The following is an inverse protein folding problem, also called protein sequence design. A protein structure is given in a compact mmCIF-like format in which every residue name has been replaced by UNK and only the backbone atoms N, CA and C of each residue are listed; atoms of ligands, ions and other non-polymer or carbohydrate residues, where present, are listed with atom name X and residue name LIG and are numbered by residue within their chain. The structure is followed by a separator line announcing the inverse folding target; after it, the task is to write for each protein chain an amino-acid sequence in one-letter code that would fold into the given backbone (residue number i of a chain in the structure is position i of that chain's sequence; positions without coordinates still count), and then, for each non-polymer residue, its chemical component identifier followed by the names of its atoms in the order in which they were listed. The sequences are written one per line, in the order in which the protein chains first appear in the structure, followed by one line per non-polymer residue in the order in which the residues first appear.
data_IF_775398404146
#
_entry.id   IF_775398404146
#
_cell.length_a   1.000
_cell.length_b   1.000
_cell.length_c   1.000
_cell.angle_alpha   90.00
_cell.angle_beta   90.00
_cell.angle_gamma   90.00
#
_symmetry.space_group_name_H-M   'P 1'
#
loop_
_entity.id
_entity.type
_entity.pdbx_description
1 polymer ?
#
# COMPACT_ATOMS: atom_id res chain seq x y z
N UNK A 1 -0.69 49.26 -23.00
CA UNK A 1 0.15 50.38 -23.34
C UNK A 1 -0.10 51.66 -23.09
N UNK A 2 0.54 52.85 -22.75
CA UNK A 2 1.36 53.62 -23.28
C UNK A 2 3.21 53.16 -22.77
N UNK A 3 4.04 53.72 -23.82
CA UNK A 3 5.64 53.79 -23.90
C UNK A 3 5.87 55.41 -23.45
N UNK A 4 6.81 55.50 -23.13
CA UNK A 4 8.19 56.41 -23.38
C UNK A 4 8.73 56.68 -22.31
N UNK A 5 10.13 57.28 -22.44
CA UNK A 5 11.06 58.25 -21.64
C UNK A 5 11.34 58.40 -20.50
N UNK A 6 12.40 57.50 -20.71
CA UNK A 6 13.62 57.91 -20.00
C UNK A 6 15.32 57.61 -20.01
N UNK A 7 15.31 58.01 -21.67
CA UNK A 7 17.17 57.49 -22.04
C UNK A 7 17.74 59.19 -22.02
N UNK A 8 17.93 58.97 -21.24
CA UNK A 8 19.47 60.15 -20.72
C UNK A 8 20.16 60.01 -19.92
N UNK A 9 21.77 59.47 -19.86
CA UNK A 9 22.78 60.11 -18.49
C UNK A 9 23.84 58.53 -18.66
N UNK A 10 24.80 59.03 -19.61
CA UNK A 10 26.49 58.43 -18.87
C UNK A 10 26.48 57.23 -20.02
N UNK A 11 26.76 57.27 -21.04
CA UNK A 11 27.68 56.89 -22.15
C UNK A 11 29.15 56.93 -21.81
N UNK A 12 29.55 57.46 -20.94
CA UNK A 12 31.24 58.18 -20.59
C UNK A 12 32.02 57.82 -20.15
N UNK A 13 32.29 56.65 -20.03
CA UNK A 13 33.25 55.76 -19.14
C UNK A 13 33.52 53.95 -19.51
N UNK A 14 33.96 53.90 -20.51
CA UNK A 14 33.84 52.35 -20.77
C UNK A 14 35.03 52.42 -21.40
N UNK A 15 36.16 53.01 -22.06
CA UNK A 15 36.91 53.45 -22.97
C UNK A 15 38.88 52.91 -21.88
N UNK A 16 38.85 52.94 -21.38
CA UNK A 16 39.99 53.96 -20.87
C UNK A 16 40.52 52.88 -19.16
N UNK A 17 40.14 51.70 -19.17
CA UNK A 17 40.41 50.76 -17.98
C UNK A 17 40.73 49.26 -18.79
N UNK A 18 41.60 49.44 -19.83
CA UNK A 18 41.42 47.81 -20.84
C UNK A 18 43.55 48.41 -21.32
N UNK A 19 44.25 48.63 -20.43
CA UNK A 19 45.80 48.73 -20.69
C UNK A 19 46.57 48.48 -19.44
N UNK A 20 47.07 47.96 -19.14
CA UNK A 20 47.91 47.43 -18.07
C UNK A 20 48.10 46.08 -17.27
N UNK A 21 47.85 45.08 -17.10
CA UNK A 21 48.03 44.39 -16.34
C UNK A 21 49.12 42.92 -17.47
N UNK A 22 50.00 42.15 -16.63
CA UNK A 22 51.14 41.64 -17.40
C UNK A 22 50.35 40.16 -17.14
N UNK A 23 51.22 39.83 -18.83
CA UNK A 23 50.63 38.27 -18.82
C UNK A 23 51.55 37.19 -18.07
N UNK A 24 52.59 37.65 -17.10
CA UNK A 24 53.40 36.82 -16.98
C UNK A 24 53.12 35.95 -15.86
N UNK A 25 51.76 36.31 -15.37
CA UNK A 25 50.78 35.40 -14.22
C UNK A 25 50.58 34.07 -14.46
N UNK A 26 50.02 34.09 -15.98
CA UNK A 26 49.06 32.84 -16.18
C UNK A 26 49.89 31.22 -16.44
N UNK A 27 51.17 31.19 -16.53
CA UNK A 27 52.12 30.21 -16.54
C UNK A 27 52.65 29.33 -15.07
N UNK A 28 52.45 30.26 -13.86
CA UNK A 28 52.52 30.14 -12.78
C UNK A 28 51.40 29.12 -12.15
N UNK A 29 50.04 29.91 -12.37
CA UNK A 29 48.77 29.25 -12.56
C UNK A 29 48.48 27.85 -13.12
N UNK A 30 49.15 27.64 -14.24
CA UNK A 30 49.05 26.07 -14.36
C UNK A 30 49.64 25.07 -13.99
N UNK A 31 50.85 25.51 -13.43
CA UNK A 31 52.04 24.10 -12.79
C UNK A 31 51.48 23.87 -10.92
N UNK A 32 50.44 24.53 -10.68
CA UNK A 32 49.58 24.32 -8.82
C UNK A 32 48.64 23.40 -9.07
N UNK A 33 47.84 23.10 -10.16
CA UNK A 33 46.83 22.62 -10.12
C UNK A 33 46.99 20.73 -10.50
N UNK A 34 48.43 20.41 -10.41
CA UNK A 34 48.48 19.35 -10.20
C UNK A 34 48.66 18.47 -8.90
N UNK A 35 48.08 18.84 -7.79
CA UNK A 35 47.94 18.10 -6.95
C UNK A 35 46.93 17.06 -6.76
N UNK A 36 46.75 15.91 -6.58
CA UNK A 36 45.98 15.00 -6.50
C UNK A 36 45.00 15.05 -5.44
N UNK A 37 43.32 15.95 -6.32
CA UNK A 37 42.21 15.92 -5.30
C UNK A 37 42.15 14.86 -5.55
N UNK A 38 42.13 14.04 -3.84
CA UNK A 38 41.18 13.22 -3.22
C UNK A 38 39.97 12.95 -4.15
N UNK A 39 40.22 11.96 -4.77
CA UNK A 39 38.47 11.77 -5.95
C UNK A 39 37.83 10.95 -4.35
N UNK A 40 37.30 11.75 -3.78
CA UNK A 40 36.31 11.25 -2.97
C UNK A 40 35.36 11.09 -3.75
N UNK A 41 35.03 9.83 -4.21
CA UNK A 41 34.17 8.87 -4.95
C UNK A 41 32.94 9.02 -4.71
N UNK A 42 32.60 10.62 -5.86
CA UNK A 42 30.81 10.51 -5.33
C UNK A 42 30.21 9.13 -5.93
N UNK A 43 29.61 8.66 -4.92
CA UNK A 43 29.14 7.22 -5.33
C UNK A 43 28.96 6.93 -6.59
N UNK A 44 29.01 6.65 -7.74
CA UNK A 44 28.50 7.22 -9.33
C UNK A 44 27.01 7.12 -9.01
N UNK A 45 26.03 8.08 -9.48
CA UNK A 45 24.96 8.48 -9.26
C UNK A 45 23.92 6.61 -9.76
N UNK A 46 24.56 6.20 -10.31
CA UNK A 46 23.71 4.37 -10.65
C UNK A 46 23.47 3.86 -9.27
N UNK A 47 25.32 3.90 -8.84
CA UNK A 47 25.57 3.10 -6.81
C UNK A 47 24.67 3.52 -6.29
N UNK A 48 24.00 4.93 -6.19
CA UNK A 48 23.30 5.14 -5.04
C UNK A 48 21.79 4.89 -5.52
N UNK A 49 21.25 4.94 -7.01
CA UNK A 49 20.35 4.69 -6.81
C UNK A 49 19.95 2.99 -7.10
N UNK A 50 21.04 1.95 -7.52
CA UNK A 50 20.98 0.97 -6.98
C UNK A 50 20.65 0.52 -5.60
N UNK A 51 21.93 0.66 -4.44
CA UNK A 51 22.18 1.14 -3.20
C UNK A 51 20.63 1.61 -2.32
N UNK A 52 19.68 2.79 -3.05
CA UNK A 52 18.15 2.38 -3.10
C UNK A 52 17.29 1.57 -3.08
N UNK A 53 17.30 1.21 -3.97
CA UNK A 53 16.07 0.29 -4.79
C UNK A 53 16.17 -0.98 -3.69
N UNK A 54 17.97 -1.39 -3.30
CA UNK A 54 17.96 -2.18 -2.64
C UNK A 54 17.51 -2.68 -1.26
N UNK A 55 17.57 -0.90 -0.29
CA UNK A 55 17.67 -0.53 1.08
C UNK A 55 15.67 -0.57 0.90
N UNK A 56 14.94 -0.16 0.18
CA UNK A 56 13.26 -0.05 -0.47
C UNK A 56 12.97 -1.31 -0.21
N UNK A 57 13.58 -2.37 -1.26
CA UNK A 57 12.74 -3.83 -1.25
C UNK A 57 13.45 -4.51 0.01
N UNK A 58 14.60 -4.66 0.37
CA UNK A 58 14.41 -5.15 1.65
C UNK A 58 13.79 -4.81 2.82
N UNK A 59 13.16 -3.35 3.02
CA UNK A 59 12.45 -2.80 4.02
C UNK A 59 10.78 -3.79 3.80
N UNK A 60 10.20 -3.50 2.52
CA UNK A 60 9.15 -4.32 1.52
C UNK A 60 8.96 -5.73 2.06
N UNK A 61 10.08 -6.53 1.85
CA UNK A 61 10.47 -7.89 2.26
C UNK A 61 9.96 -8.11 3.70
N UNK A 62 10.88 -7.30 4.68
CA UNK A 62 10.69 -7.79 5.79
C UNK A 62 9.41 -7.09 6.60
N UNK A 63 8.71 -5.87 6.45
CA UNK A 63 7.39 -6.12 6.49
C UNK A 63 6.54 -6.95 5.94
N UNK A 64 6.68 -7.88 4.95
CA UNK A 64 5.62 -8.88 4.65
C UNK A 64 5.96 -10.02 5.02
N UNK A 65 7.42 -10.37 5.58
CA UNK A 65 7.81 -11.91 6.68
C UNK A 65 6.91 -10.71 7.66
N UNK A 66 7.08 -10.04 8.16
CA UNK A 66 6.90 -9.92 9.77
C UNK A 66 5.57 -9.60 9.62
N UNK A 67 5.00 -9.43 8.59
CA UNK A 67 3.33 -9.05 8.64
C UNK A 67 2.56 -10.69 8.59
N UNK A 68 3.13 -11.77 7.61
CA UNK A 68 3.15 -13.11 7.51
C UNK A 68 3.01 -13.72 8.62
N UNK A 69 4.28 -13.40 9.62
CA UNK A 69 4.51 -14.05 10.78
C UNK A 69 3.38 -13.67 11.93
N UNK A 70 2.71 -12.26 11.70
CA UNK A 70 1.58 -12.10 12.95
C UNK A 70 0.53 -12.63 12.35
N UNK A 71 0.05 -12.81 11.16
CA UNK A 71 -1.19 -13.36 10.63
C UNK A 71 -0.74 -15.04 11.07
N UNK A 72 0.07 -15.65 10.82
CA UNK A 72 -0.08 -17.42 11.44
C UNK A 72 0.23 -16.95 12.88
N UNK A 73 0.50 -16.40 13.64
CA UNK A 73 0.51 -16.38 15.29
C UNK A 73 -1.11 -15.92 15.31
N UNK A 74 -1.98 -14.71 14.69
CA UNK A 74 -2.90 -14.64 15.26
C UNK A 74 -3.99 -16.03 14.75
N UNK A 75 -3.75 -16.47 13.79
CA UNK A 75 -4.65 -17.73 13.15
C UNK A 75 -4.56 -18.66 14.02
N UNK A 76 -3.05 -19.42 14.59
CA UNK A 76 -2.50 -20.22 15.55
C UNK A 76 -3.69 -19.98 16.92
N UNK A 77 -3.65 -18.45 17.13
CA UNK A 77 -4.04 -17.97 18.49
C UNK A 77 -5.69 -17.69 18.39
N UNK A 78 -6.62 -17.86 17.54
CA UNK A 78 -7.56 -17.51 16.99
C UNK A 78 -8.40 -19.48 16.85
N UNK A 79 -7.37 -20.39 16.75
CA UNK A 79 -7.58 -21.87 16.76
C UNK A 79 -7.26 -22.62 18.86
N UNK A 80 -6.80 -21.60 19.38
CA UNK A 80 -5.79 -22.31 20.60
C UNK A 80 -6.97 -21.57 21.37
N UNK A 81 -7.69 -20.46 21.23
CA UNK A 81 -8.11 -19.16 22.47
C UNK A 81 -9.54 -19.60 22.07
N UNK A 82 -10.81 -19.82 22.84
CA UNK A 82 -11.90 -19.58 22.92
C UNK A 82 -12.64 -20.13 24.12
N UNK A 83 -13.80 -20.87 23.94
CA UNK A 83 -14.71 -20.75 25.09
C UNK A 83 -14.13 -21.91 25.81
N UNK A 84 -13.11 -22.80 25.54
CA UNK A 84 -12.02 -24.03 26.58
C UNK A 84 -10.69 -23.52 25.54
N UNK A 85 -9.66 -23.49 26.18
CA UNK A 85 -8.21 -22.96 25.99
C UNK A 85 -7.80 -24.64 25.53
N UNK A 86 -7.27 -25.16 24.00
CA UNK A 86 -7.06 -25.80 23.86
C UNK A 86 -5.20 -25.74 23.67
N UNK A 87 -4.17 -27.22 23.94
CA UNK A 87 -3.46 -26.90 23.78
C UNK A 87 -2.80 -27.23 22.35
N UNK A 88 -1.57 -26.61 22.02
CA UNK A 88 -1.35 -26.21 20.77
C UNK A 88 -1.00 -28.05 19.71
N UNK A 89 -0.36 -28.99 21.03
CA UNK A 89 -0.57 -30.36 20.27
C UNK A 89 -1.68 -31.01 20.38
N UNK A 90 -2.81 -30.56 21.02
CA UNK A 90 -4.44 -31.16 20.76
C UNK A 90 -5.03 -30.55 19.22
N UNK A 91 -4.86 -29.07 19.07
CA UNK A 91 -4.81 -28.46 17.94
C UNK A 91 -4.29 -29.28 16.79
N UNK A 92 -2.77 -29.05 17.00
CA UNK A 92 -2.22 -29.73 15.67
C UNK A 92 -2.59 -31.43 15.51
N UNK A 93 -3.49 -31.74 16.63
CA UNK A 93 -3.73 -33.52 16.60
C UNK A 93 -5.64 -33.43 15.45
N UNK A 94 -5.98 -32.52 15.94
CA UNK A 94 -7.37 -31.96 14.98
C UNK A 94 -7.38 -31.99 13.75
N UNK A 95 -5.97 -31.30 13.15
CA UNK A 95 -5.63 -30.80 12.41
C UNK A 95 -5.27 -32.04 11.45
N UNK A 96 -4.61 -32.45 11.98
CA UNK A 96 -4.09 -34.10 11.29
C UNK A 96 -4.96 -34.94 11.38
N UNK A 97 -6.23 -34.97 11.64
CA UNK A 97 -7.53 -35.21 11.63
C UNK A 97 -7.60 -36.49 12.86
N UNK A 98 -7.20 -35.84 13.99
CA UNK A 98 -7.36 -36.83 15.06
C UNK A 98 -8.39 -36.44 16.33
N UNK A 99 -9.23 -37.22 16.24
CA UNK A 99 -10.54 -37.45 17.40
C UNK A 99 -10.09 -37.09 18.85
N UNK A 100 -10.41 -35.64 19.12
CA UNK A 100 -10.04 -35.52 20.80
C UNK A 100 -11.31 -35.16 20.93
N UNK A 101 -11.53 -35.87 22.11
CA UNK A 101 -13.02 -35.48 22.15
C UNK A 101 -12.78 -34.02 23.02
N UNK A 102 -14.10 -33.48 22.60
CA UNK A 102 -14.55 -32.08 22.96
C UNK A 102 -14.19 -30.87 21.97
N UNK A 103 -12.26 -31.15 21.57
CA UNK A 103 -11.62 -30.13 21.25
C UNK A 103 -11.84 -30.37 19.34
N UNK A 104 -12.18 -31.56 18.38
CA UNK A 104 -12.35 -32.01 17.17
C UNK A 104 -13.59 -31.04 16.79
N UNK A 105 -15.08 -31.20 17.20
CA UNK A 105 -15.75 -30.40 16.81
C UNK A 105 -15.55 -28.92 17.07
N UNK A 106 -15.22 -28.53 18.53
CA UNK A 106 -15.21 -26.98 18.08
C UNK A 106 -14.01 -26.44 17.49
N UNK A 107 -12.36 -26.91 17.77
CA UNK A 107 -11.49 -26.30 16.65
C UNK A 107 -11.83 -26.82 15.07
N UNK A 108 -12.27 -27.81 14.89
CA UNK A 108 -12.60 -28.42 13.73
C UNK A 108 -13.75 -27.88 12.46
N UNK A 109 -14.71 -27.80 13.77
CA UNK A 109 -16.20 -27.25 12.53
C UNK A 109 -16.36 -26.15 12.84
N UNK A 110 -16.45 -25.11 13.82
CA UNK A 110 -16.29 -23.92 14.67
C UNK A 110 -15.14 -22.78 14.13
N UNK A 111 -13.89 -23.07 14.36
CA UNK A 111 -12.84 -22.59 14.69
C UNK A 111 -12.04 -22.44 13.57
N UNK A 112 -11.87 -23.66 12.93
CA UNK A 112 -10.85 -23.60 11.55
C UNK A 112 -11.67 -22.70 10.47
N UNK A 113 -12.91 -23.12 9.99
CA UNK A 113 -14.04 -22.34 9.10
C UNK A 113 -13.72 -21.07 9.06
N UNK A 114 -14.03 -20.30 10.56
CA UNK A 114 -14.08 -19.21 10.81
C UNK A 114 -12.60 -18.32 11.06
N UNK A 115 -11.51 -19.15 11.04
CA UNK A 115 -10.00 -17.95 10.84
C UNK A 115 -9.60 -18.73 9.13
N UNK A 116 -10.19 -19.43 9.03
CA UNK A 116 -9.58 -19.74 7.60
C UNK A 116 -10.53 -18.23 6.96
N UNK A 117 -11.77 -17.98 6.91
CA UNK A 117 -12.98 -16.92 6.51
C UNK A 117 -11.91 -15.65 6.53
N UNK A 118 -11.63 -15.19 8.12
CA UNK A 118 -10.99 -13.99 8.78
C UNK A 118 -9.72 -13.91 7.61
N UNK A 119 -8.97 -14.95 7.33
CA UNK A 119 -7.55 -14.68 6.56
C UNK A 119 -8.36 -14.60 5.03
N UNK A 120 -9.08 -15.21 4.49
CA UNK A 120 -9.41 -15.31 3.31
C UNK A 120 -10.34 -14.10 3.06
N UNK A 121 -10.90 -13.03 3.74
CA UNK A 121 -11.43 -11.86 3.82
C UNK A 121 -10.73 -10.86 3.73
N UNK A 122 -9.47 -11.24 5.08
CA UNK A 122 -9.02 -9.67 5.05
C UNK A 122 -8.02 -9.67 3.92
N UNK A 123 -7.42 -10.96 3.36
CA UNK A 123 -6.53 -10.63 1.92
C UNK A 123 -7.45 -10.25 0.42
N UNK A 124 -8.59 -10.19 0.72
CA UNK A 124 -9.68 -9.83 -0.64
C UNK A 124 -10.04 -8.55 0.28
N UNK A 125 -9.65 -7.79 1.12
CA UNK A 125 -9.90 -6.25 1.82
C UNK A 125 -8.56 -5.81 1.09
N UNK A 126 -7.75 -6.48 1.22
CA UNK A 126 -6.19 -5.41 1.10
C UNK A 126 -5.98 -5.53 -0.60
N UNK A 127 -6.40 -6.63 -1.18
CA UNK A 127 -6.59 -6.21 -2.48
C UNK A 127 -7.17 -5.70 -3.10
N UNK A 128 -8.43 -5.60 -2.82
CA UNK A 128 -9.46 -4.38 -3.06
C UNK A 128 -8.91 -3.12 -2.80
N UNK A 129 -8.32 -3.07 -1.41
CA UNK A 129 -8.02 -1.44 -1.18
C UNK A 129 -6.82 -0.88 -1.93
N UNK A 130 -5.78 -2.10 -2.21
CA UNK A 130 -4.65 -1.41 -3.13
C UNK A 130 -5.28 -0.99 -4.39
N UNK A 131 -6.15 -2.05 -4.91
CA UNK A 131 -6.50 -1.45 -6.08
C UNK A 131 -7.55 -0.36 -6.42
N UNK A 132 -8.47 0.02 -5.49
CA UNK A 132 -9.08 0.99 -5.41
C UNK A 132 -8.01 2.29 -5.20
N UNK A 133 -7.19 2.13 -3.92
CA UNK A 133 -6.42 3.22 -4.18
C UNK A 133 -5.55 3.69 -5.11
N UNK A 134 -5.11 2.33 -5.87
CA UNK A 134 -4.54 2.88 -7.50
C UNK A 134 -5.55 3.34 -8.50
N UNK A 135 -7.19 3.01 -8.35
CA UNK A 135 -7.42 3.43 -9.64
C UNK A 135 -8.15 4.97 -9.21
N UNK A 136 -8.33 5.16 -8.22
CA UNK A 136 -8.77 6.74 -7.56
C UNK A 136 -7.45 7.63 -7.46
N UNK A 137 -6.20 6.85 -7.82
CA UNK A 137 -4.88 7.69 -7.18
C UNK A 137 -5.17 8.12 -6.02
N UNK A 138 -6.04 7.79 -5.23
CA UNK A 138 -5.96 8.92 -3.88
C UNK A 138 -5.51 7.42 -2.65
N UNK A 139 -4.97 7.56 -1.59
CA UNK A 139 -4.15 6.83 -0.66
C UNK A 139 -5.45 6.60 0.23
N UNK A 140 -5.82 7.66 0.47
CA UNK A 140 -6.53 7.73 1.67
C UNK A 140 -8.42 7.08 1.21
N UNK A 141 -8.51 6.53 -0.06
CA UNK A 141 -9.64 5.56 -0.28
C UNK A 141 -9.39 4.52 -0.01
N UNK A 142 -10.92 3.99 0.70
CA UNK A 142 -11.01 2.50 -0.01
C UNK A 142 -12.57 1.59 -0.05
N UNK A 143 -12.49 0.23 -0.28
CA UNK A 143 -13.51 -0.09 -1.59
C UNK A 143 -14.55 -0.27 -0.17
N UNK A 144 -14.52 -0.07 1.30
CA UNK A 144 -15.75 -0.36 2.07
C UNK A 144 -16.39 0.75 1.68
N UNK A 145 -16.38 2.05 1.50
CA UNK A 145 -16.62 3.11 1.07
C UNK A 145 -17.55 3.31 -0.76
N UNK A 146 -17.72 2.45 -1.04
CA UNK A 146 -18.83 2.76 -2.17
C UNK A 146 -20.28 1.77 -2.04
N UNK A 147 -19.94 1.55 -0.82
CA UNK A 147 -22.18 1.12 -0.53
C UNK A 147 -22.52 -0.48 -0.86
N UNK A 148 -21.11 -0.67 -1.89
CA UNK A 148 -21.75 -2.50 -1.79
C UNK A 148 -21.98 -3.28 -0.45
N UNK A 149 -20.95 -3.10 0.73
CA UNK A 149 -21.20 -3.74 1.63
C UNK A 149 -22.20 -3.23 2.41
N UNK A 150 -22.76 -2.46 2.31
CA UNK A 150 -24.38 -1.71 2.97
C UNK A 150 -25.38 -2.24 1.82
N UNK A 151 -25.48 -2.57 0.49
CA UNK A 151 -26.00 -3.32 -0.07
C UNK A 151 -26.52 -4.29 0.03
N UNK A 152 -24.93 -5.21 0.37
CA UNK A 152 -25.03 -6.66 0.74
C UNK A 152 -25.93 -6.63 2.11
N UNK A 153 -25.50 -5.91 3.21
CA UNK A 153 -26.28 -6.03 4.33
C UNK A 153 -27.54 -5.63 4.36
N UNK A 154 -28.18 -4.71 3.69
CA UNK A 154 -29.33 -4.62 3.75
C UNK A 154 -30.35 -5.87 3.11
N UNK A 155 -29.79 -6.28 1.87
CA UNK A 155 -30.52 -7.66 1.14
C UNK A 155 -30.51 -8.72 1.85
N UNK A 156 -28.82 -8.77 3.11
CA UNK A 156 -29.54 -9.41 3.82
C UNK A 156 -30.41 -9.56 5.20
N UNK A 157 -30.57 -8.59 5.41
CA UNK A 157 -31.62 -7.89 6.78
C UNK A 157 -32.70 -8.04 5.91
N UNK A 158 -33.11 -7.92 4.79
CA UNK A 158 -34.42 -8.22 3.99
C UNK A 158 -34.75 -9.65 3.72
N UNK A 159 -33.81 -10.37 3.71
CA UNK A 159 -34.04 -12.06 3.65
C UNK A 159 -34.36 -12.67 4.98
N UNK A 160 -33.79 -11.94 6.02
CA UNK A 160 -33.88 -12.64 7.52
C UNK A 160 -35.16 -11.91 7.75
N UNK A 161 -35.72 -10.34 7.95
CA UNK A 161 -36.79 -10.11 8.34
C UNK A 161 -37.92 -10.37 7.67
N UNK A 162 -37.74 -10.16 6.18
CA UNK A 162 -39.03 -10.40 5.00
C UNK A 162 -39.54 -11.35 5.02
N UNK A 163 -38.51 -12.08 4.38
CA UNK A 163 -38.19 -13.58 3.87
C UNK A 163 -38.25 -14.93 4.84
N UNK A 164 -37.35 -14.24 6.06
CA UNK A 164 -37.52 -15.39 7.33
C UNK A 164 -36.45 -16.47 6.50
N UNK A 165 -35.49 -16.00 5.53
CA UNK A 165 -34.45 -17.23 5.20
C UNK A 165 -33.58 -17.43 6.01
N UNK A 166 -32.86 -18.48 6.02
CA UNK A 166 -31.73 -18.63 7.14
C UNK A 166 -30.47 -19.30 6.36
N UNK A 167 -29.11 -19.28 6.92
CA UNK A 167 -28.26 -20.23 6.51
C UNK A 167 -27.85 -19.62 5.21
N UNK A 168 -27.47 -20.52 3.88
CA UNK A 168 -26.63 -20.38 2.77
C UNK A 168 -27.38 -19.32 2.16
N UNK A 169 -28.67 -19.36 2.20
CA UNK A 169 -29.64 -18.66 1.52
C UNK A 169 -29.52 -17.35 1.54
N UNK A 170 -29.71 -17.04 3.01
CA UNK A 170 -29.37 -15.14 3.16
C UNK A 170 -27.78 -14.81 2.76
N UNK A 171 -26.99 -15.53 2.79
CA UNK A 171 -25.57 -15.48 2.05
C UNK A 171 -25.48 -15.14 0.73
N UNK A 172 -26.23 -16.29 -0.09
CA UNK A 172 -26.45 -15.47 -1.39
C UNK A 172 -27.25 -14.36 -1.71
N UNK A 173 -28.29 -13.86 -0.70
CA UNK A 173 -29.21 -12.97 -1.15
C UNK A 173 -28.06 -11.63 -1.07
N UNK A 174 -27.26 -11.83 -0.03
CA UNK A 174 -26.67 -10.79 0.63
C UNK A 174 -25.46 -10.36 -1.21
N UNK A 175 -24.76 -11.81 -1.34
CA UNK A 175 -23.96 -11.89 -2.27
C UNK A 175 -24.78 -11.10 -3.54
N UNK A 176 -26.04 -11.11 -3.90
CA UNK A 176 -26.93 -10.60 -4.76
C UNK A 176 -27.17 -9.15 -4.76
N UNK A 177 -27.58 -8.99 -3.46
CA UNK A 177 -27.53 -7.75 -2.83
C UNK A 177 -26.54 -6.58 -3.26
N UNK A 178 -24.92 -7.22 -2.73
CA UNK A 178 -23.97 -6.43 -3.45
C UNK A 178 -23.76 -6.37 -5.15
N UNK A 179 -24.04 -7.30 -5.74
CA UNK A 179 -23.77 -7.42 -7.21
C UNK A 179 -24.59 -6.31 -7.65
N UNK A 180 -26.12 -6.30 -7.28
CA UNK A 180 -27.01 -5.10 -7.49
C UNK A 180 -26.37 -4.07 -7.37
N UNK A 181 -26.00 -3.75 -6.14
CA UNK A 181 -25.65 -2.75 -5.74
C UNK A 181 -24.20 -2.09 -7.02
N UNK A 182 -23.81 -2.99 -6.76
CA UNK A 182 -22.19 -2.96 -7.88
C UNK A 182 -22.67 -2.12 -9.20
N UNK A 183 -23.82 -3.07 -9.85
CA UNK A 183 -24.18 -2.77 -11.12
C UNK A 183 -24.65 -1.21 -11.44
N UNK A 184 -26.05 -1.27 -10.08
CA UNK A 184 -26.01 0.33 -10.08
C UNK A 184 -25.39 1.22 -10.42
N UNK A 185 -24.34 1.35 -9.36
CA UNK A 185 -23.40 2.56 -9.37
C UNK A 185 -22.57 2.11 -10.96
N UNK A 186 -22.33 1.36 -11.21
CA UNK A 186 -21.35 1.25 -12.79
C UNK A 186 -22.59 1.57 -13.77
N UNK A 187 -23.64 1.79 -13.49
CA UNK A 187 -24.98 2.26 -14.51
C UNK A 187 -24.85 3.75 -14.58
N UNK A 188 -25.12 4.17 -13.23
CA UNK A 188 -24.96 5.52 -12.43
C UNK A 188 -24.40 6.35 -12.76
N UNK A 189 -22.69 5.81 -12.79
CA UNK A 189 -21.69 6.86 -13.10
C UNK A 189 -21.37 6.27 -14.37
N UNK A 190 -21.82 5.91 -15.88
CA UNK A 190 -22.10 5.93 -17.17
C UNK A 190 -23.10 6.40 -18.15
N UNK A 191 -24.10 7.13 -17.13
CA UNK A 191 -24.68 7.90 -17.43
C UNK A 191 -25.01 9.78 -17.47
N UNK A 192 -23.48 9.54 -16.62
CA UNK A 192 -23.36 11.21 -16.32
C UNK A 192 -21.79 11.70 -16.21
N UNK A 193 -20.96 11.27 -17.43
CA UNK A 193 -20.06 11.67 -16.99
C UNK A 193 -19.53 12.15 -18.96
#
# INVERSE_FOLDING_TARGET
MPRADAAVVTSADRHQIRKTAPEQDVSAASVLHSGDLPDFGTPSAPAAVIAGRRARHRRHLRATVVLGILVAALFATALMVGNTFYGPGDVLGVLLGQTVPGASFTVGELRLPRAVLAVLTGLAFGMAGVTFQTLLRNPLASPDIIGISQGAGAAAVIGIVVLSLNGPTVSLLALLGALVTAAAIYLLSHRGG
#
